data_IF_837662163115
#
_entry.id   IF_837662163115
#
_cell.length_a   1.000
_cell.length_b   1.000
_cell.length_c   1.000
_cell.angle_alpha   90.00
_cell.angle_beta   90.00
_cell.angle_gamma   90.00
#
_symmetry.space_group_name_H-M   'P 1'
#
loop_
_entity.id
_entity.type
_entity.pdbx_description
1 polymer ?
#
# COMPACT_ATOMS: atom_id res chain seq x y z
N UNK A 1 55.26 21.87 44.28
CA UNK A 1 55.75 20.38 44.24
C UNK A 1 55.37 19.83 43.22
N UNK A 2 56.44 19.21 42.15
CA UNK A 2 56.66 18.25 41.04
C UNK A 2 57.05 17.46 41.93
N UNK A 3 56.56 16.04 40.90
CA UNK A 3 57.60 15.60 40.24
C UNK A 3 56.57 14.71 39.18
N UNK A 4 56.83 14.58 37.88
CA UNK A 4 57.86 14.31 36.65
C UNK A 4 56.91 12.75 36.27
N UNK A 5 56.28 12.64 35.14
CA UNK A 5 57.13 11.83 33.98
C UNK A 5 56.94 10.62 34.29
N UNK A 6 56.62 9.28 33.08
CA UNK A 6 57.92 8.86 32.08
C UNK A 6 56.44 7.72 31.22
N UNK A 7 56.73 7.69 30.07
CA UNK A 7 56.80 6.97 29.12
C UNK A 7 57.61 5.32 29.03
N UNK A 8 56.91 4.74 28.51
CA UNK A 8 57.25 3.92 27.82
C UNK A 8 56.95 2.65 26.59
N UNK A 9 57.45 2.74 25.65
CA UNK A 9 56.93 1.56 24.25
C UNK A 9 57.86 0.60 24.65
N UNK A 10 57.06 -0.56 24.06
CA UNK A 10 57.27 -1.97 23.58
C UNK A 10 56.50 -2.52 22.77
N UNK A 11 56.76 -2.47 21.35
CA UNK A 11 57.70 -3.37 20.60
C UNK A 11 58.09 -4.77 20.80
N UNK A 12 56.95 -5.88 20.33
CA UNK A 12 57.27 -7.02 20.17
C UNK A 12 57.58 -7.63 18.76
N UNK A 13 58.96 -8.14 18.07
CA UNK A 13 59.21 -8.67 17.14
C UNK A 13 59.03 -10.25 16.41
N UNK A 14 58.65 -10.72 15.52
CA UNK A 14 59.46 -12.08 15.09
C UNK A 14 58.92 -13.34 15.68
N UNK A 15 58.09 -13.55 14.99
CA UNK A 15 58.91 -15.28 14.25
C UNK A 15 57.61 -15.60 13.05
N UNK A 16 58.67 -15.94 11.86
CA UNK A 16 57.77 -16.62 10.76
C UNK A 16 58.03 -18.48 11.19
N UNK A 17 57.70 -18.92 10.08
CA UNK A 17 58.44 -19.92 9.28
C UNK A 17 58.07 -19.92 8.38
N UNK A 18 59.00 -20.06 7.12
CA UNK A 18 58.95 -20.21 5.60
C UNK A 18 58.36 -21.56 5.35
N UNK A 19 57.93 -21.87 4.33
CA UNK A 19 58.23 -22.52 2.77
C UNK A 19 57.02 -23.60 2.36
N UNK A 20 56.85 -24.07 1.10
CA UNK A 20 57.59 -24.00 -0.06
C UNK A 20 56.85 -23.34 -1.47
N UNK A 21 56.95 -23.05 -2.49
CA UNK A 21 56.63 -22.98 -4.02
C UNK A 21 56.41 -24.46 -4.37
N UNK A 22 55.50 -24.29 -5.50
CA UNK A 22 55.14 -24.99 -6.30
C UNK A 22 54.12 -24.38 -7.57
N UNK A 23 55.04 -23.84 -8.63
CA UNK A 23 54.38 -23.28 -9.35
C UNK A 23 54.91 -24.63 -10.71
N UNK A 24 54.13 -25.42 -11.19
CA UNK A 24 54.27 -26.05 -12.70
C UNK A 24 53.84 -25.31 -13.79
N UNK A 25 54.35 -24.81 -15.31
CA UNK A 25 53.72 -24.75 -16.36
C UNK A 25 53.63 -25.56 -17.49
N UNK A 26 52.56 -25.66 -18.02
CA UNK A 26 52.12 -25.90 -19.41
C UNK A 26 53.09 -27.47 -20.18
N UNK A 27 52.23 -28.74 -20.72
CA UNK A 27 52.14 -28.56 -22.36
C UNK A 27 51.45 -29.03 -22.56
N UNK A 28 50.49 -28.76 -24.36
CA UNK A 28 49.83 -29.43 -25.24
C UNK A 28 48.63 -30.29 -25.24
N UNK A 29 47.96 -30.43 -25.63
CA UNK A 29 46.72 -30.53 -26.86
C UNK A 29 45.97 -32.34 -27.42
N UNK A 30 45.54 -32.43 -28.07
CA UNK A 30 44.46 -33.07 -28.03
C UNK A 30 44.02 -34.98 -28.19
N UNK A 31 43.10 -35.37 -27.53
CA UNK A 31 42.85 -36.28 -28.06
C UNK A 31 41.63 -36.44 -27.81
N UNK A 32 40.91 -36.66 -29.12
CA UNK A 32 39.40 -37.18 -29.36
C UNK A 32 39.34 -38.89 -29.10
N UNK A 33 38.26 -39.41 -28.85
CA UNK A 33 37.78 -40.72 -29.29
C UNK A 33 36.23 -40.14 -28.52
N UNK A 34 35.42 -40.75 -29.16
CA UNK A 34 33.88 -40.56 -28.62
C UNK A 34 33.63 -41.96 -27.98
N UNK A 35 32.99 -41.70 -26.12
CA UNK A 35 32.45 -42.15 -25.43
C UNK A 35 30.90 -41.98 -25.39
N UNK A 36 30.43 -42.68 -26.08
CA UNK A 36 29.30 -42.81 -26.65
C UNK A 36 28.45 -43.47 -25.22
N UNK A 37 28.06 -42.54 -24.27
CA UNK A 37 27.21 -43.25 -22.93
C UNK A 37 25.64 -42.16 -22.88
N UNK A 38 24.85 -43.38 -23.21
CA UNK A 38 23.39 -43.41 -23.00
C UNK A 38 23.23 -42.99 -21.15
N UNK A 39 23.04 -41.44 -21.07
CA UNK A 39 22.51 -41.13 -19.81
C UNK A 39 21.44 -40.67 -20.15
N UNK A 40 20.25 -41.11 -19.44
CA UNK A 40 18.72 -41.01 -19.40
C UNK A 40 19.11 -39.50 -18.64
N UNK A 41 17.70 -38.81 -18.75
CA UNK A 41 17.63 -37.50 -18.54
C UNK A 41 17.17 -37.87 -17.15
N UNK A 42 17.84 -37.58 -16.30
CA UNK A 42 17.31 -37.18 -14.86
C UNK A 42 16.51 -36.01 -14.81
N UNK A 43 15.18 -35.60 -14.85
CA UNK A 43 14.24 -34.97 -14.95
C UNK A 43 14.34 -34.42 -13.47
N UNK A 44 15.50 -33.84 -13.32
CA UNK A 44 15.50 -32.77 -12.59
C UNK A 44 14.36 -31.71 -12.48
N UNK A 45 13.46 -31.65 -10.97
CA UNK A 45 12.02 -30.88 -10.98
C UNK A 45 12.49 -29.16 -10.92
N UNK A 46 13.13 -28.76 -12.23
CA UNK A 46 12.86 -27.49 -12.05
C UNK A 46 11.88 -26.57 -11.66
N UNK A 47 12.09 -26.09 -10.58
CA UNK A 47 11.03 -25.39 -9.88
C UNK A 47 10.06 -24.83 -11.04
N UNK A 48 8.53 -25.10 -11.42
CA UNK A 48 8.15 -24.25 -12.48
C UNK A 48 8.31 -22.82 -12.04
N UNK A 49 8.62 -21.81 -12.75
CA UNK A 49 8.64 -20.25 -12.51
C UNK A 49 7.29 -20.09 -13.40
N UNK A 50 6.15 -19.66 -12.82
CA UNK A 50 4.80 -19.13 -12.51
C UNK A 50 4.95 -18.02 -14.04
N UNK A 51 4.35 -18.46 -14.57
CA UNK A 51 4.19 -17.83 -16.18
C UNK A 51 2.73 -16.56 -16.28
N UNK A 52 2.47 -16.54 -14.52
CA UNK A 52 1.30 -15.44 -14.50
C UNK A 52 1.73 -14.36 -14.23
N UNK A 53 1.40 -13.57 -15.02
CA UNK A 53 2.36 -11.75 -14.21
C UNK A 53 1.63 -11.12 -13.33
N UNK A 54 2.24 -10.81 -12.53
CA UNK A 54 1.56 -9.78 -11.34
C UNK A 54 -0.08 -9.22 -12.02
N UNK A 55 -0.95 -8.96 -10.79
CA UNK A 55 -2.47 -8.01 -11.04
C UNK A 55 -1.81 -6.94 -11.37
N UNK A 56 -2.78 -6.25 -12.26
CA UNK A 56 -2.72 -4.90 -13.08
C UNK A 56 -4.03 -4.06 -12.78
N UNK A 57 -3.67 -3.24 -12.02
CA UNK A 57 -4.38 -2.30 -11.05
C UNK A 57 -4.90 -1.38 -11.86
N UNK A 58 -5.95 -1.56 -12.54
CA UNK A 58 -6.42 -0.51 -13.31
C UNK A 58 -7.70 -0.16 -13.67
N UNK A 59 -8.44 0.90 -13.71
CA UNK A 59 -10.49 0.73 -14.00
C UNK A 59 -10.36 0.39 -14.77
N UNK A 60 -9.50 0.39 -16.38
CA UNK A 60 -9.90 -0.72 -17.55
C UNK A 60 -10.17 -1.69 -17.25
N UNK A 61 -9.55 -2.92 -16.28
CA UNK A 61 -9.38 -4.08 -15.52
C UNK A 61 -10.28 -4.78 -14.76
N UNK A 62 -10.99 -3.02 -13.53
CA UNK A 62 -12.11 -3.51 -13.02
C UNK A 62 -14.08 -4.52 -13.67
N UNK A 63 -13.71 -5.58 -12.86
CA UNK A 63 -15.12 -6.81 -13.45
C UNK A 63 -16.85 -6.40 -12.21
N UNK A 64 -16.52 -5.19 -11.75
CA UNK A 64 -17.54 -4.65 -11.59
C UNK A 64 -17.39 -3.50 -9.96
N UNK A 65 -18.20 -3.21 -9.81
CA UNK A 65 -17.94 -2.40 -7.80
C UNK A 65 -18.74 -3.62 -6.87
N UNK A 66 -17.71 -3.30 -5.97
CA UNK A 66 -18.20 -4.27 -4.64
C UNK A 66 -18.89 -3.20 -4.24
N UNK A 67 -20.29 -3.52 -3.66
CA UNK A 67 -21.11 -3.30 -2.72
C UNK A 67 -21.47 -3.32 -1.57
N UNK A 68 -21.19 -4.88 -1.29
CA UNK A 68 -21.54 -5.64 -0.29
C UNK A 68 -20.44 -6.25 0.51
N UNK A 69 -19.47 -6.97 -0.44
CA UNK A 69 -18.50 -7.50 -0.03
C UNK A 69 -17.01 -6.98 0.23
N UNK A 70 -16.79 -5.88 0.39
CA UNK A 70 -15.81 -4.82 0.79
C UNK A 70 -15.49 -4.45 1.67
N UNK A 71 -16.80 -4.22 2.43
CA UNK A 71 -16.71 -3.16 3.58
C UNK A 71 -15.69 -3.25 4.70
N UNK A 72 -14.66 -2.21 4.95
CA UNK A 72 -13.18 -2.47 5.38
C UNK A 72 -13.32 -1.14 6.05
N UNK A 73 -12.83 -1.35 7.46
CA UNK A 73 -12.58 -0.41 8.75
C UNK A 73 -11.45 -0.39 9.17
N UNK A 74 -10.94 0.41 9.55
CA UNK A 74 -9.89 0.64 10.58
C UNK A 74 -9.62 1.60 11.68
N UNK A 75 -8.77 1.74 12.67
CA UNK A 75 -8.55 2.12 13.86
C UNK A 75 -6.76 1.53 14.46
N UNK A 76 -6.12 2.06 13.69
CA UNK A 76 -5.02 1.64 13.89
C UNK A 76 -4.22 1.87 15.40
N UNK A 77 -3.50 1.40 16.03
CA UNK A 77 -2.89 1.79 17.54
C UNK A 77 -1.55 2.59 17.31
N UNK A 78 -1.04 3.44 17.66
CA UNK A 78 0.29 4.17 17.30
C UNK A 78 1.22 3.42 17.94
N UNK A 79 2.41 3.27 17.10
CA UNK A 79 3.99 2.22 18.14
C UNK A 79 4.85 3.41 17.85
N UNK A 80 5.44 2.84 18.82
CA UNK A 80 6.83 3.81 18.89
C UNK A 80 8.07 2.76 19.04
N UNK A 81 9.23 3.58 17.74
CA UNK A 81 10.24 3.30 17.41
C UNK A 81 10.25 1.46 17.19
N UNK A 82 9.31 1.38 16.19
CA UNK A 82 9.37 -0.19 15.31
C UNK A 82 11.09 -0.58 15.18
N UNK A 83 11.08 -1.38 14.97
CA UNK A 83 11.88 -2.57 14.68
C UNK A 83 12.11 -2.52 12.76
N UNK A 84 12.45 -2.25 12.50
CA UNK A 84 12.67 -2.25 10.87
C UNK A 84 14.09 -3.07 10.46
N UNK A 85 13.83 -4.13 9.86
CA UNK A 85 15.01 -4.62 9.37
C UNK A 85 14.83 -5.31 8.20
N UNK A 86 15.99 -4.95 7.65
CA UNK A 86 16.17 -5.46 5.62
C UNK A 86 16.14 -7.00 5.74
N UNK A 87 15.12 -7.67 5.16
CA UNK A 87 15.40 -8.61 4.96
C UNK A 87 16.13 -9.15 3.34
N UNK A 88 16.34 -8.07 2.77
CA UNK A 88 17.40 -8.40 1.39
C UNK A 88 16.49 -8.01 0.33
N UNK A 89 15.03 -8.48 0.18
CA UNK A 89 14.15 -8.29 -0.46
C UNK A 89 12.98 -7.53 -0.50
N UNK A 90 12.99 -6.63 0.78
CA UNK A 90 12.20 -6.10 1.32
C UNK A 90 12.52 -5.47 2.87
N UNK A 91 11.95 -4.12 3.54
CA UNK A 91 11.78 -4.06 4.80
C UNK A 91 11.30 -4.29 5.19
N UNK A 92 11.10 -4.93 6.67
CA UNK A 92 9.63 -5.36 7.62
C UNK A 92 9.93 -4.34 8.82
N UNK A 93 8.95 -4.19 9.16
CA UNK A 93 8.43 -3.73 10.42
C UNK A 93 7.61 -4.23 11.49
N UNK A 94 8.12 -4.44 12.86
CA UNK A 94 7.25 -4.79 13.50
C UNK A 94 6.44 -3.90 13.86
N UNK A 95 5.07 -4.03 14.26
CA UNK A 95 3.79 -3.55 14.68
C UNK A 95 3.05 -4.12 15.39
N UNK A 96 2.95 -3.96 17.21
CA UNK A 96 1.96 -4.52 17.74
C UNK A 96 0.76 -3.58 17.81
N UNK A 97 0.16 -4.19 17.27
CA UNK A 97 -1.38 -3.72 17.26
C UNK A 97 -2.54 -4.50 18.14
N UNK A 98 -3.29 -3.86 18.64
CA UNK A 98 -4.41 -4.36 18.78
C UNK A 98 -5.62 -4.37 17.63
N UNK A 99 -6.44 -5.36 17.99
CA UNK A 99 -7.55 -5.39 16.73
C UNK A 99 -8.33 -4.43 16.49
N UNK A 100 -7.48 -3.84 15.53
CA UNK A 100 -8.23 -2.16 15.14
C UNK A 100 -8.86 -2.32 13.34
N UNK A 101 -8.92 -3.49 12.97
CA UNK A 101 -9.39 -3.77 11.56
C UNK A 101 -10.28 -4.43 10.96
N UNK A 102 -11.26 -4.06 10.46
CA UNK A 102 -12.59 -5.32 10.32
C UNK A 102 -12.56 -4.74 8.99
N UNK A 103 -12.80 -6.18 8.29
CA UNK A 103 -13.17 -6.39 6.75
C UNK A 103 -14.23 -7.76 6.53
N UNK A 104 -15.40 -6.95 5.65
CA UNK A 104 -16.49 -7.98 6.02
C UNK A 104 -16.65 -8.51 7.09
N UNK A 105 -16.61 -8.07 8.13
CA UNK A 105 -17.42 -7.93 9.41
C UNK A 105 -16.75 -9.08 10.13
N UNK A 106 -15.15 -9.28 9.88
CA UNK A 106 -14.22 -10.11 10.51
C UNK A 106 -12.93 -9.33 10.81
N UNK A 107 -12.79 -9.15 12.29
CA UNK A 107 -11.79 -8.54 12.87
C UNK A 107 -10.74 -9.39 12.75
N UNK A 108 -9.33 -8.43 12.38
CA UNK A 108 -8.29 -8.86 12.33
C UNK A 108 -7.04 -7.93 12.98
N UNK A 109 -5.72 -8.15 13.05
CA UNK A 109 -4.68 -7.62 14.16
C UNK A 109 -3.34 -7.66 13.16
N UNK A 110 -2.66 -6.51 12.76
CA UNK A 110 -1.96 -6.71 11.45
C UNK A 110 -0.61 -7.36 12.41
N UNK A 111 0.01 -8.48 11.55
CA UNK A 111 1.03 -9.20 11.49
C UNK A 111 2.07 -8.61 11.22
N UNK A 112 2.51 -7.78 10.03
CA UNK A 112 3.47 -7.99 9.50
C UNK A 112 3.62 -6.69 8.56
N UNK A 113 4.64 -5.45 8.29
CA UNK A 113 4.32 -4.22 7.87
C UNK A 113 5.74 -4.58 6.80
N UNK A 114 5.32 -5.26 5.44
CA UNK A 114 6.49 -5.10 4.21
C UNK A 114 6.92 -3.98 2.80
N UNK A 115 7.87 -3.59 3.02
CA UNK A 115 8.22 -2.35 1.81
C UNK A 115 9.31 -3.03 1.12
N UNK A 116 8.55 -3.18 -0.47
CA UNK A 116 9.15 -3.65 -1.31
C UNK A 116 9.80 -2.25 -2.79
N UNK A 117 10.85 -2.42 -3.14
CA UNK A 117 11.43 -1.84 -4.42
C UNK A 117 11.24 -2.93 -5.63
N UNK A 118 11.27 -2.69 -6.76
CA UNK A 118 9.56 -2.07 -6.88
C UNK A 118 8.25 -2.52 -6.68
N UNK A 119 6.90 -1.39 -6.54
CA UNK A 119 5.94 -2.35 -6.40
C UNK A 119 6.01 -4.24 -6.92
N UNK A 120 5.08 -4.72 -5.57
CA UNK A 120 4.57 -5.70 -6.40
C UNK A 120 3.56 -6.03 -7.32
N UNK A 121 2.55 -4.87 -7.11
CA UNK A 121 0.96 -5.05 -8.31
C UNK A 121 2.23 -4.14 -9.58
N UNK A 122 1.56 -4.29 -10.64
CA UNK A 122 1.31 -3.22 -11.64
C UNK A 122 0.25 -2.00 -11.83
N UNK A 123 0.56 -1.24 -11.60
CA UNK A 123 -0.26 0.41 -12.37
C UNK A 123 -0.21 0.29 -13.66
N UNK A 124 -1.67 0.66 -14.14
CA UNK A 124 -1.70 0.74 -15.78
C UNK A 124 -0.62 0.11 -16.21
N UNK A 125 -0.38 -0.92 -16.43
CA UNK A 125 0.51 -1.90 -17.07
C UNK A 125 1.91 -1.54 -16.36
N UNK A 126 2.49 -0.62 -15.84
CA UNK A 126 3.86 -0.46 -15.10
C UNK A 126 3.95 -0.43 -13.58
N UNK A 127 5.34 -1.08 -13.20
CA UNK A 127 5.48 -0.67 -12.14
C UNK A 127 5.66 0.40 -10.90
N UNK A 128 5.21 0.98 -9.94
CA UNK A 128 5.26 2.05 -8.89
C UNK A 128 6.93 1.94 -8.70
N UNK A 129 7.27 3.00 -7.93
CA UNK A 129 8.90 3.19 -7.54
C UNK A 129 8.69 2.08 -6.07
N UNK A 130 7.99 1.63 -5.21
CA UNK A 130 7.79 0.59 -4.41
C UNK A 130 5.97 0.73 -4.37
N UNK A 131 5.66 0.07 -3.15
CA UNK A 131 5.01 -0.19 -2.39
C UNK A 131 4.60 -1.53 -1.19
N UNK A 132 4.03 -0.14 -0.20
CA UNK A 132 3.37 -0.78 1.79
C UNK A 132 2.88 -1.99 1.36
N UNK A 133 3.02 -3.53 1.89
CA UNK A 133 1.90 -4.39 1.86
C UNK A 133 2.07 -4.77 3.51
N UNK A 134 0.76 -4.28 3.89
CA UNK A 134 0.22 -4.85 5.40
C UNK A 134 -0.12 -5.74 5.50
N UNK A 135 -0.26 -7.05 5.97
CA UNK A 135 -0.54 -8.06 6.09
C UNK A 135 -1.38 -8.36 7.56
N UNK A 136 -2.51 -8.76 7.67
CA UNK A 136 -3.42 -8.64 8.65
C UNK A 136 -4.00 -10.09 8.57
N UNK A 137 -3.31 -11.04 9.78
CA UNK A 137 -4.65 -11.98 10.06
C UNK A 137 -5.90 -11.97 10.88
N UNK A 138 -6.68 -12.88 10.60
CA UNK A 138 -8.20 -12.76 11.33
C UNK A 138 -8.04 -13.01 12.73
N UNK A 139 -8.79 -12.36 13.71
CA UNK A 139 -8.97 -13.16 15.18
C UNK A 139 -9.52 -14.58 14.84
N UNK A 140 -10.72 -14.41 13.98
CA UNK A 140 -11.50 -15.12 14.23
C UNK A 140 -12.23 -16.01 12.90
N UNK A 141 -11.58 -17.29 12.51
CA UNK A 141 -11.81 -17.55 10.90
C UNK A 141 -11.82 -16.48 9.99
N UNK A 142 -11.92 -16.99 9.10
CA UNK A 142 -11.72 -16.66 7.54
C UNK A 142 -10.33 -16.15 6.55
N UNK A 143 -10.09 -15.46 5.81
CA UNK A 143 -9.20 -15.62 4.80
C UNK A 143 -7.93 -14.86 5.83
N UNK A 144 -6.88 -14.47 5.56
CA UNK A 144 -5.88 -13.45 5.70
C UNK A 144 -6.19 -12.03 4.65
N UNK A 145 -6.15 -10.86 5.62
CA UNK A 145 -5.91 -9.99 4.66
C UNK A 145 -4.84 -8.93 4.28
N UNK A 146 -4.69 -8.84 3.15
CA UNK A 146 -3.50 -7.82 2.91
C UNK A 146 -3.82 -6.50 2.26
N UNK A 147 -3.18 -5.79 2.76
CA UNK A 147 -3.66 -4.22 2.19
C UNK A 147 -2.48 -3.81 1.59
N UNK A 148 -2.26 -3.05 0.33
CA UNK A 148 -1.22 -2.60 -0.35
C UNK A 148 -1.95 -1.28 -0.80
N UNK A 149 -0.78 -0.41 -0.74
CA UNK A 149 -0.41 0.94 -1.23
C UNK A 149 1.15 1.14 -1.91
N UNK A 150 1.05 1.61 -3.24
CA UNK A 150 2.18 2.09 -4.13
C UNK A 150 2.81 2.91 -3.56
N UNK A 151 4.13 3.40 -3.61
CA UNK A 151 4.51 4.31 -3.38
C UNK A 151 5.03 4.70 -4.85
N UNK A 152 5.43 6.25 -4.96
CA UNK A 152 5.93 7.50 -5.99
C UNK A 152 6.59 8.13 -5.04
N UNK A 153 7.72 8.53 -6.16
CA UNK A 153 8.65 9.66 -6.22
C UNK A 153 7.61 10.75 -6.83
N UNK A 154 6.78 10.97 -7.59
CA UNK A 154 5.84 11.95 -7.76
C UNK A 154 4.65 12.05 -6.96
N UNK A 155 4.12 11.30 -6.02
CA UNK A 155 2.84 11.31 -5.10
C UNK A 155 2.79 12.29 -4.66
N UNK A 156 1.48 12.79 -4.18
CA UNK A 156 1.55 13.57 -2.69
C UNK A 156 1.90 13.54 -1.82
N UNK A 157 3.24 14.52 -1.14
CA UNK A 157 3.77 14.20 0.18
C UNK A 157 2.83 14.72 1.46
N UNK A 158 2.60 13.76 2.34
CA UNK A 158 1.20 13.76 3.09
C UNK A 158 2.23 13.53 4.79
N UNK A 159 2.04 13.65 5.69
CA UNK A 159 2.54 12.63 7.11
C UNK A 159 2.92 10.89 6.51
N UNK A 160 2.04 10.30 5.85
CA UNK A 160 2.73 9.41 5.46
C UNK A 160 4.26 9.25 4.54
N UNK A 161 4.11 10.48 4.16
CA UNK A 161 5.77 10.63 3.06
C UNK A 161 6.81 10.43 4.14
N UNK A 162 6.80 11.78 5.47
CA UNK A 162 7.93 11.63 6.30
C UNK A 162 7.87 10.43 6.95
N UNK A 163 6.81 9.64 7.78
CA UNK A 163 7.00 8.17 8.18
C UNK A 163 7.80 7.73 7.29
N UNK A 164 7.52 7.51 5.96
CA UNK A 164 8.20 6.64 5.09
C UNK A 164 9.27 6.77 5.05
N UNK A 165 9.69 7.98 4.40
CA UNK A 165 11.18 8.69 4.36
C UNK A 165 11.96 8.70 5.87
N UNK A 166 11.71 8.39 6.36
CA UNK A 166 12.25 8.19 7.56
C UNK A 166 13.10 6.93 8.22
N UNK A 167 11.71 6.64 8.18
CA UNK A 167 12.07 4.49 7.92
C UNK A 167 13.09 3.52 6.53
N UNK A 168 13.09 4.48 5.48
CA UNK A 168 13.77 4.70 4.92
C UNK A 168 15.17 4.63 4.66
N UNK A 169 15.25 6.15 5.31
CA UNK A 169 16.80 6.89 5.80
C UNK A 169 17.10 6.21 7.17
N UNK A 170 16.57 5.62 7.74
CA UNK A 170 17.10 4.72 9.09
C UNK A 170 17.85 3.60 8.89
N UNK A 171 17.20 2.78 7.95
CA UNK A 171 17.24 1.65 8.06
C UNK A 171 18.39 1.50 6.80
N UNK A 172 18.58 2.37 5.44
CA UNK A 172 19.50 2.75 4.27
C UNK A 172 20.78 2.99 5.21
N UNK A 173 21.07 3.79 6.15
CA UNK A 173 21.61 4.28 7.24
C UNK A 173 22.49 3.27 7.95
N UNK A 174 21.71 2.89 9.01
CA UNK A 174 21.51 1.80 10.04
C UNK A 174 21.94 0.46 9.96
N UNK A 175 21.25 0.05 8.62
CA UNK A 175 20.74 -1.66 8.74
C UNK A 175 20.90 -2.06 7.18
N UNK A 176 22.29 -1.41 6.35
CA UNK A 176 21.62 -1.33 4.90
C UNK A 176 21.81 -3.36 4.53
N UNK A 177 22.42 -3.71 5.16
CA UNK A 177 22.43 -5.32 4.65
C UNK A 177 21.56 -6.03 5.19
N UNK A 178 21.21 -7.19 4.16
CA UNK A 178 20.35 -8.04 4.31
C UNK A 178 20.59 -8.77 6.23
N UNK A 179 19.36 -8.80 6.42
CA UNK A 179 19.87 -9.80 8.64
C UNK A 179 19.54 -8.42 9.06
N UNK A 180 20.31 -7.11 8.78
CA UNK A 180 20.43 -6.18 10.09
C UNK A 180 19.34 -5.43 9.97
N UNK A 181 19.02 -4.83 11.74
CA UNK A 181 18.02 -4.32 11.61
C UNK A 181 18.36 -2.81 12.50
N UNK A 182 17.55 -2.21 12.79
CA UNK A 182 17.40 -0.96 13.25
C UNK A 182 16.19 -0.11 14.01
N UNK A 183 15.91 0.13 15.17
CA UNK A 183 15.00 0.59 15.73
C UNK A 183 14.94 1.98 15.80
N UNK A 184 16.45 2.89 15.83
CA UNK A 184 16.76 4.14 15.49
C UNK A 184 16.61 4.95 14.70
N UNK A 185 15.59 5.58 14.67
CA UNK A 185 15.64 6.90 13.86
C UNK A 185 13.82 6.44 13.13
N UNK A 186 13.44 5.27 12.98
CA UNK A 186 12.07 4.97 12.61
C UNK A 186 10.83 5.77 13.44
N UNK A 187 10.69 6.49 14.20
CA UNK A 187 10.47 7.40 15.16
C UNK A 187 8.45 6.65 15.37
N UNK A 188 7.80 7.58 15.95
CA UNK A 188 6.43 7.22 16.27
C UNK A 188 5.57 7.44 15.01
N UNK A 189 4.58 6.61 14.92
CA UNK A 189 3.85 6.47 13.57
C UNK A 189 2.16 5.55 14.29
N UNK A 190 1.30 6.27 13.37
CA UNK A 190 0.44 4.87 13.36
C UNK A 190 -0.11 4.53 11.76
N UNK A 191 -0.42 3.66 11.52
CA UNK A 191 -0.99 2.80 10.28
C UNK A 191 -2.44 3.99 9.58
N UNK A 192 -3.13 4.76 10.85
CA UNK A 192 -3.86 5.37 10.19
C UNK A 192 -3.77 6.36 9.09
N UNK A 193 -2.70 7.12 9.76
CA UNK A 193 -1.59 8.28 8.66
C UNK A 193 -1.06 7.58 7.49
N UNK A 194 -0.99 6.45 7.43
CA UNK A 194 -0.37 5.62 6.35
C UNK A 194 -1.53 5.05 5.07
N UNK A 195 -2.55 4.57 5.69
CA UNK A 195 -3.68 4.05 4.99
C UNK A 195 -4.60 5.30 3.97
N UNK A 196 -4.62 5.19 2.72
CA UNK A 196 -5.70 6.26 2.45
C UNK A 196 -6.97 5.99 2.65
N UNK A 197 -7.78 6.95 3.04
CA UNK A 197 -9.21 7.32 3.70
C UNK A 197 -9.89 7.25 2.15
N UNK A 198 -9.41 6.64 0.85
CA UNK A 198 -10.74 6.71 -0.18
C UNK A 198 -10.25 5.40 -0.90
N UNK A 199 -11.37 5.52 -2.28
CA UNK A 199 -11.27 4.06 -3.12
C UNK A 199 -10.69 3.51 -3.11
N UNK A 200 -10.72 1.92 -3.18
CA UNK A 200 -9.48 1.19 -3.23
C UNK A 200 -10.31 -0.07 -4.01
N UNK A 201 -9.20 -1.11 -4.59
CA UNK A 201 -9.50 -2.02 -5.72
C UNK A 201 -9.13 -3.33 -4.39
N UNK A 202 -10.34 -4.13 -5.35
CA UNK A 202 -10.39 -5.46 -4.22
C UNK A 202 -10.57 -6.91 -5.15
N UNK A 203 -9.77 -7.64 -4.58
CA UNK A 203 -9.72 -9.26 -5.08
C UNK A 203 -9.35 -10.33 -4.37
N UNK A 204 -9.81 -11.39 -4.57
CA UNK A 204 -9.24 -12.62 -3.14
C UNK A 204 -8.82 -13.87 -4.26
N UNK A 205 -7.86 -14.49 -3.72
CA UNK A 205 -6.99 -15.54 -4.24
C UNK A 205 -7.50 -17.19 -3.98
N UNK A 206 -8.44 -16.77 -3.17
CA UNK A 206 -9.31 -18.05 -2.53
C UNK A 206 -8.73 -18.47 -1.05
N UNK A 207 -7.77 -17.95 -0.54
CA UNK A 207 -7.05 -18.05 1.07
C UNK A 207 -6.58 -16.47 1.16
N UNK A 208 -6.55 -15.48 0.64
CA UNK A 208 -6.02 -14.13 1.11
C UNK A 208 -7.13 -13.52 0.51
N UNK A 209 -7.66 -12.18 1.12
CA UNK A 209 -8.61 -11.21 0.56
C UNK A 209 -7.46 -9.48 0.68
N UNK A 210 -7.74 -8.96 -0.87
CA UNK A 210 -6.26 -8.41 -1.28
C UNK A 210 -7.52 -6.32 -1.17
N UNK A 211 -7.12 -6.36 -0.38
CA UNK A 211 -7.52 -4.61 -0.91
C UNK A 211 -5.66 -3.81 -1.32
N UNK A 212 -6.16 -3.23 -2.54
CA UNK A 212 -5.15 -2.58 -2.90
C UNK A 212 -5.65 -1.24 -3.56
N UNK A 213 -4.42 -0.08 -3.08
CA UNK A 213 -4.87 1.47 -3.30
C UNK A 213 -4.04 1.96 -4.77
N UNK A 214 -5.23 2.37 -5.50
CA UNK A 214 -4.58 3.01 -7.00
C UNK A 214 -3.52 4.04 -6.91
N UNK A 215 -2.89 4.16 -8.01
CA UNK A 215 -1.87 4.95 -8.13
C UNK A 215 -1.75 6.22 -8.04
N UNK A 216 -3.24 6.78 -7.76
CA UNK A 216 -3.57 8.39 -7.53
C UNK A 216 -3.19 8.20 -5.80
N UNK A 217 -2.89 7.14 -5.20
CA UNK A 217 -3.23 7.45 -3.77
C UNK A 217 -2.00 6.70 -3.35
N UNK A 218 -0.96 6.90 -4.44
CA UNK A 218 0.34 6.28 -4.44
C UNK A 218 1.23 7.33 -2.83
N UNK A 219 1.52 6.91 -1.77
CA UNK A 219 2.66 7.83 -0.65
C UNK A 219 3.50 8.29 -1.63
N UNK A 220 4.15 9.52 -1.33
CA UNK A 220 4.96 10.43 -2.31
C UNK A 220 6.32 9.70 -1.47
N UNK A 221 7.35 9.85 -2.04
CA UNK A 221 8.94 9.91 -1.10
C UNK A 221 9.68 10.34 -2.14
N UNK A 222 10.70 11.08 -1.51
CA UNK A 222 11.92 12.12 -1.78
C UNK A 222 12.57 11.18 -2.72
N UNK A 223 13.05 12.49 -4.34
CA UNK A 223 14.19 10.96 -4.47
C UNK A 223 15.16 10.73 -4.07
N UNK A 224 16.29 10.79 -3.52
CA UNK A 224 16.68 10.39 -2.06
C UNK A 224 16.60 9.58 -2.01
N UNK A 225 15.72 9.26 -1.03
CA UNK A 225 14.88 7.96 -0.18
C UNK A 225 14.35 6.86 -1.21
N UNK A 226 14.33 7.04 -2.52
CA UNK A 226 13.91 6.09 -3.04
C UNK A 226 15.65 5.62 -4.25
N UNK A 227 15.94 6.30 -3.81
CA UNK A 227 17.94 6.21 -4.33
C UNK A 227 18.35 5.36 -3.14
N UNK A 228 17.81 5.44 -1.89
CA UNK A 228 18.46 4.18 -0.55
C UNK A 228 17.59 3.19 -0.70
N UNK A 229 16.48 3.73 -0.99
CA UNK A 229 15.43 2.26 -1.17
C UNK A 229 15.66 1.30 -2.03
N UNK A 230 16.20 1.76 -3.41
CA UNK A 230 16.21 0.45 -4.96
C UNK A 230 17.96 0.34 -4.40
N UNK A 231 18.83 0.68 -3.89
CA UNK A 231 19.82 0.09 -3.07
C UNK A 231 20.43 -0.87 -2.57
N UNK A 232 19.06 -0.82 -1.37
CA UNK A 232 19.09 -2.13 -0.22
C UNK A 232 18.43 -3.24 -0.46
N UNK A 233 17.45 -2.74 -1.29
CA UNK A 233 16.08 -3.88 -1.83
C UNK A 233 16.47 -4.77 -2.93
N UNK A 234 16.38 -5.34 -3.18
CA UNK A 234 16.82 -6.24 -4.22
C UNK A 234 14.88 -6.52 -4.76
N UNK A 235 14.90 -6.80 -6.00
CA UNK A 235 13.93 -7.03 -6.50
C UNK A 235 13.16 -8.21 -6.79
N UNK A 236 12.06 -8.72 -6.23
CA UNK A 236 11.42 -10.06 -5.92
C UNK A 236 11.62 -10.95 -7.26
N UNK A 237 12.18 -12.17 -7.20
CA UNK A 237 11.88 -12.96 -8.00
C UNK A 237 10.71 -13.57 -8.29
N UNK A 238 9.97 -14.10 -7.32
CA UNK A 238 8.35 -14.85 -6.98
C UNK A 238 7.76 -13.36 -6.31
N UNK A 239 6.53 -13.24 -7.74
CA UNK A 239 5.65 -12.22 -6.92
C UNK A 239 4.54 -12.86 -6.40
N UNK A 240 4.15 -12.14 -4.79
CA UNK A 240 3.08 -12.79 -3.88
C UNK A 240 2.14 -12.06 -4.86
N UNK A 241 1.48 -11.24 -5.59
CA UNK A 241 0.47 -10.00 -6.30
C UNK A 241 0.21 -11.07 -7.79
N UNK A 242 0.61 -12.21 -7.96
CA UNK A 242 0.23 -13.05 -9.09
C UNK A 242 -1.19 -13.76 -8.47
N UNK A 243 -2.47 -13.11 -9.46
CA UNK A 243 -3.55 -13.53 -9.41
C UNK A 243 -4.83 -13.69 -10.64
N UNK A 244 -5.00 -14.76 -10.58
CA UNK A 244 -6.17 -15.04 -11.77
C UNK A 244 -7.30 -14.45 -11.47
N UNK A 245 -7.62 -13.76 -10.60
CA UNK A 245 -8.87 -13.17 -10.60
C UNK A 245 -9.92 -12.09 -10.68
N UNK A 246 -11.29 -12.04 -10.74
CA UNK A 246 -11.75 -10.76 -11.05
C UNK A 246 -11.42 -9.55 -10.34
N UNK A 247 -11.01 -8.37 -10.76
CA UNK A 247 -10.75 -6.78 -9.75
C UNK A 247 -12.00 -6.32 -9.80
N UNK A 248 -12.55 -5.71 -8.86
CA UNK A 248 -13.60 -5.32 -8.42
C UNK A 248 -13.08 -3.96 -7.72
N UNK A 249 -14.12 -2.75 -7.49
CA UNK A 249 -13.95 -1.76 -7.14
C UNK A 249 -14.09 -0.88 -5.74
N UNK A 250 -14.14 -0.91 -4.33
CA UNK A 250 -14.67 -0.32 -3.64
C UNK A 250 -14.92 1.16 -4.14
N UNK A 251 -15.73 2.22 -4.09
CA UNK A 251 -15.93 3.85 -4.49
C UNK A 251 -15.99 4.50 -3.55
N UNK A 252 -16.83 3.68 -2.49
CA UNK A 252 -17.06 4.66 -1.14
C UNK A 252 -15.84 4.70 -0.04
N UNK A 253 -14.71 3.73 -0.54
CA UNK A 253 -13.55 3.78 0.07
C UNK A 253 -13.64 3.15 2.08
N UNK A 254 -12.80 3.07 2.45
CA UNK A 254 -13.32 2.39 4.15
C UNK A 254 -14.16 2.89 4.65
N UNK A 255 -15.25 2.43 5.67
CA UNK A 255 -15.94 2.74 6.65
C UNK A 255 -15.44 2.80 7.72
N UNK A 256 -15.71 4.85 7.69
CA UNK A 256 -15.09 5.21 8.74
C UNK A 256 -16.15 4.94 9.78
N UNK A 257 -15.21 4.83 11.41
CA UNK A 257 -16.59 3.90 12.67
C UNK A 257 -16.00 6.05 13.41
N UNK A 258 -17.37 6.37 12.59
CA UNK A 258 -17.69 7.50 13.41
C UNK A 258 -18.33 6.95 14.63
N UNK A 259 -17.61 6.77 15.71
CA UNK A 259 -17.92 6.80 17.16
C UNK A 259 -19.35 7.37 18.00
N UNK A 260 -20.42 6.82 16.89
CA UNK A 260 -21.81 7.14 17.64
C UNK A 260 -22.98 6.52 16.77
N UNK A 261 -22.43 5.05 16.13
CA UNK A 261 -23.60 4.43 15.97
C UNK A 261 -23.45 3.17 16.91
N UNK A 262 -24.08 3.16 18.02
CA UNK A 262 -23.85 2.16 18.79
C UNK A 262 -24.71 0.98 18.35
N UNK A 263 -24.53 -0.01 17.53
CA UNK A 263 -25.41 -1.17 17.29
C UNK A 263 -25.47 -1.87 18.25
N UNK A 264 -27.06 -0.98 19.15
CA UNK A 264 -27.86 -1.74 19.69
C UNK A 264 -28.43 -2.94 19.41
N UNK A 265 -27.39 -4.33 19.68
CA UNK A 265 -28.31 -5.50 19.84
C UNK A 265 -28.92 -5.59 21.04
N UNK A 266 -30.24 -5.35 20.85
CA UNK A 266 -31.10 -5.16 21.26
C UNK A 266 -31.70 -6.85 21.02
N UNK A 267 -31.71 -7.46 22.01
CA UNK A 267 -32.33 -9.06 22.02
C UNK A 267 -33.39 -9.09 21.34
N UNK A 268 -33.66 -9.84 20.09
CA UNK A 268 -35.04 -9.85 19.65
C UNK A 268 -35.84 -10.70 20.91
N UNK A 269 -36.51 -10.07 21.49
CA UNK A 269 -37.65 -10.70 21.99
C UNK A 269 -38.63 -11.60 21.32
N UNK A 270 -38.84 -12.81 21.23
CA UNK A 270 -39.94 -13.49 20.60
C UNK A 270 -41.26 -13.55 21.02
N UNK A 271 -41.78 -12.74 19.77
CA UNK A 271 -43.56 -12.41 20.40
C UNK A 271 -44.04 -11.20 20.34
N UNK A 272 -44.10 -10.77 18.93
CA UNK A 272 -45.84 -10.59 18.61
C UNK A 272 -46.40 -9.87 17.36
N UNK A 273 -46.95 -9.84 16.98
CA UNK A 273 -47.24 -9.76 15.50
C UNK A 273 -47.14 -8.79 14.45
N UNK A 274 -46.94 -8.59 13.24
CA UNK A 274 -46.37 -7.32 12.03
C UNK A 274 -47.63 -6.67 12.39
N UNK A 275 -48.32 -5.90 12.99
CA UNK A 275 -49.37 -4.39 12.45
C UNK A 275 -48.91 -3.23 12.96
N UNK A 276 -48.72 -2.28 12.19
CA UNK A 276 -48.67 -1.06 12.17
C UNK A 276 -47.12 -0.54 12.27
N UNK A 277 -46.37 -0.35 11.43
CA UNK A 277 -45.65 0.74 10.79
C UNK A 277 -45.63 1.23 9.24
N UNK A 278 -46.63 1.69 9.23
CA UNK A 278 -46.95 3.06 8.35
C UNK A 278 -47.77 3.87 8.75
N UNK A 279 -46.48 4.91 9.71
CA UNK A 279 -47.28 6.66 9.65
C UNK A 279 -46.01 7.33 10.37
N UNK A 280 -45.72 7.93 9.33
CA UNK A 280 -45.02 9.25 9.58
C UNK A 280 -43.70 9.33 9.71
N UNK A 281 -42.50 9.47 8.88
CA UNK A 281 -41.32 9.91 8.99
C UNK A 281 -41.82 11.61 8.22
N UNK A 282 -41.87 12.66 9.24
CA UNK A 282 -42.02 13.88 8.80
C UNK A 282 -40.55 14.41 7.85
N UNK A 283 -40.19 14.35 7.05
CA UNK A 283 -38.97 14.71 6.58
C UNK A 283 -38.93 15.97 6.75
N UNK A 284 -38.03 16.45 7.65
CA UNK A 284 -37.57 18.21 7.80
C UNK A 284 -37.16 18.47 6.48
N UNK A 285 -37.61 19.55 5.77
CA UNK A 285 -37.54 19.34 4.93
C UNK A 285 -36.19 20.79 4.24
N UNK A 286 -35.36 20.74 5.75
CA UNK A 286 -34.17 21.50 5.92
C UNK A 286 -33.39 20.69 5.63
N UNK A 287 -32.95 19.02 5.72
CA UNK A 287 -31.90 18.54 5.54
C UNK A 287 -31.66 17.98 4.25
N UNK A 288 -32.80 17.89 2.88
CA UNK A 288 -32.37 18.36 1.20
C UNK A 288 -31.41 19.49 1.32
N UNK A 289 -31.61 20.09 1.77
CA UNK A 289 -30.62 21.36 1.40
C UNK A 289 -28.87 21.50 1.76
N UNK A 290 -28.80 20.25 2.75
CA UNK A 290 -27.41 20.10 3.04
C UNK A 290 -26.55 19.74 1.88
N UNK A 291 -26.71 18.80 0.82
CA UNK A 291 -26.36 18.25 0.07
C UNK A 291 -25.50 19.05 -0.98
N UNK A 292 -24.06 19.09 -0.80
CA UNK A 292 -22.94 19.49 -1.29
C UNK A 292 -22.97 19.69 -2.39
N UNK A 293 -23.86 18.92 -3.67
CA UNK A 293 -24.55 18.93 -5.19
C UNK A 293 -25.70 19.93 -5.31
N UNK A 294 -26.06 20.49 -4.15
CA UNK A 294 -27.66 20.83 -4.16
C UNK A 294 -26.98 22.56 -4.71
N UNK A 295 -26.13 23.21 -4.02
CA UNK A 295 -25.04 24.60 -4.65
C UNK A 295 -24.72 24.72 -5.91
N UNK A 296 -24.41 23.51 -6.80
CA UNK A 296 -24.14 23.86 -7.92
C UNK A 296 -25.59 23.87 -8.97
N UNK A 297 -26.65 23.22 -8.62
CA UNK A 297 -28.04 23.36 -9.58
C UNK A 297 -28.33 24.34 -8.96
N UNK A 298 -28.28 25.07 -8.09
CA UNK A 298 -28.74 26.71 -7.63
C UNK A 298 -28.06 28.02 -8.57
N UNK A 299 -26.31 27.27 -8.63
CA UNK A 299 -25.62 28.29 -9.82
C UNK A 299 -26.00 28.14 -11.17
N UNK A 300 -26.46 26.84 -11.41
CA UNK A 300 -26.84 26.83 -12.87
C UNK A 300 -28.03 27.30 -13.04
N UNK A 301 -29.34 27.49 -12.44
CA UNK A 301 -30.61 27.80 -12.57
C UNK A 301 -30.53 29.37 -12.63
N UNK A 302 -29.41 30.19 -12.12
CA UNK A 302 -29.41 31.33 -11.80
C UNK A 302 -28.73 32.16 -12.93
N UNK A 303 -27.64 31.37 -13.58
CA UNK A 303 -26.98 31.61 -14.73
C UNK A 303 -28.64 31.87 -16.00
N UNK A 304 -29.38 30.73 -15.84
CA UNK A 304 -30.07 30.21 -17.71
C UNK A 304 -31.23 31.63 -17.06
N UNK A 305 -31.36 32.26 -15.54
CA UNK A 305 -32.35 33.19 -15.57
C UNK A 305 -31.77 34.02 -16.35
N UNK A 306 -30.40 34.83 -15.86
CA UNK A 306 -29.69 35.74 -16.39
C UNK A 306 -29.99 35.75 -18.28
N UNK A 307 -29.75 34.71 -18.21
CA UNK A 307 -29.87 34.70 -19.89
C UNK A 307 -31.13 34.80 -20.61
N UNK A 308 -32.41 34.43 -19.99
CA UNK A 308 -33.62 34.63 -20.00
C UNK A 308 -34.34 35.79 -20.41
N UNK A 309 -33.89 36.77 -18.94
CA UNK A 309 -33.84 37.85 -18.80
C UNK A 309 -33.64 38.49 -19.78
N UNK A 310 -31.85 38.57 -20.02
CA UNK A 310 -31.59 39.41 -21.22
C UNK A 310 -32.49 39.07 -22.16
N UNK A 311 -32.17 37.99 -23.17
CA UNK A 311 -33.33 37.96 -24.08
C UNK A 311 -34.69 38.01 -24.14
N UNK A 312 -35.28 38.66 -22.94
CA UNK A 312 -36.72 39.00 -23.13
C UNK A 312 -35.98 40.41 -22.77
N UNK A 313 -35.54 41.32 -22.20
CA UNK A 313 -35.08 42.98 -22.35
C UNK A 313 -34.49 43.13 -24.18
N UNK A 314 -33.92 42.41 -24.42
CA UNK A 314 -33.59 42.32 -25.73
C UNK A 314 -34.58 42.82 -26.61
N UNK A 315 -35.49 41.71 -26.67
CA UNK A 315 -36.83 41.54 -27.52
C UNK A 315 -38.04 42.81 -26.82
N UNK A 316 -37.84 42.82 -26.16
CA UNK A 316 -38.89 44.61 -25.65
C UNK A 316 -37.83 45.76 -25.77
N UNK A 317 -36.55 45.73 -26.00
CA UNK A 317 -35.61 46.88 -26.97
C UNK A 317 -36.14 46.86 -28.45
N UNK A 318 -36.09 46.12 -29.05
CA UNK A 318 -36.27 45.85 -30.41
C UNK A 318 -37.51 46.58 -30.62
N UNK A 319 -38.94 45.86 -29.87
CA UNK A 319 -40.25 46.30 -30.34
C UNK A 319 -40.59 47.50 -30.26
N UNK A 320 -39.27 48.31 -29.27
CA UNK A 320 -39.86 49.74 -29.05
C UNK A 320 -39.38 50.62 -29.40
N UNK A 321 -37.83 50.20 -30.17
CA UNK A 321 -37.85 51.07 -30.99
C UNK A 321 -37.92 51.59 -32.62
N UNK A 322 -38.33 50.03 -32.98
CA UNK A 322 -39.33 50.10 -34.62
C UNK A 322 -40.37 50.41 -34.45
N UNK A 323 -40.84 51.81 -33.38
CA UNK A 323 -42.00 52.64 -33.63
C UNK A 323 -41.50 54.21 -33.70
N UNK A 324 -40.46 54.41 -34.09
CA UNK A 324 -40.34 55.99 -34.77
C UNK A 324 -39.44 55.81 -35.85
N UNK A 325 -39.47 54.95 -36.67
CA UNK A 325 -39.51 54.80 -37.98
C UNK A 325 -40.80 54.86 -38.97
#
# INVERSE_FOLDING_TARGET
MAPKKNNAKQKHKMNHPKSSTGQVHSTNTPNNTPINSNNAAIAGTAAAVSTMKPMNISSQNVAGECKLKCDFSFSYSSVLNPTATNFGTYIQLTYNDNAGVTYNNVQYRVSSINIYAPSLHYYNGSTASGEICITHTPLYGGNNLMVYIPISTTGVTLESSSILNNIITAVSTMAPSAGQNTNKGTGSFTLNDVVPKKSFYTYSNGSTDVIVYGISDAIGIMGDAYSKLSKIIIPVTSNPAIVSSKLYVNTGGPSMINNNLTMDCQELDVGEPLEDYIKKKNANINDVLSISGFSYFIIIILIVSIFVLAYVLKNYFIKNFDIDK
#
